data_IF_575722665911
#
_entry.id   IF_575722665911
#
_cell.length_a   1.000
_cell.length_b   1.000
_cell.length_c   1.000
_cell.angle_alpha   90.00
_cell.angle_beta   90.00
_cell.angle_gamma   90.00
#
_symmetry.space_group_name_H-M   'P 1'
#
loop_
_entity.id
_entity.type
_entity.pdbx_description
1 polymer ?
#
# COMPACT_ATOMS: atom_id res chain seq x y z
N UNK A 1 19.67 -4.22 -32.30
CA UNK A 1 19.11 -3.66 -30.89
C UNK A 1 18.35 -4.81 -30.01
N UNK A 2 18.21 -5.97 -29.63
CA UNK A 2 17.24 -7.19 -29.23
C UNK A 2 16.53 -6.53 -27.81
N UNK A 3 15.25 -6.70 -27.52
CA UNK A 3 13.97 -6.26 -27.03
C UNK A 3 14.17 -6.24 -25.39
N UNK A 4 15.57 -7.14 -25.15
CA UNK A 4 16.31 -7.63 -24.01
C UNK A 4 17.58 -6.43 -23.85
N UNK A 5 18.01 -6.16 -24.91
CA UNK A 5 19.06 -4.89 -24.67
C UNK A 5 18.27 -3.48 -24.19
N UNK A 6 17.29 -2.99 -24.76
CA UNK A 6 16.93 -2.06 -24.53
C UNK A 6 15.96 -2.21 -23.05
N UNK A 7 15.50 -3.68 -22.74
CA UNK A 7 15.10 -3.51 -20.97
C UNK A 7 16.13 -3.52 -20.40
N UNK A 8 17.13 -4.10 -20.05
CA UNK A 8 18.31 -3.66 -19.34
C UNK A 8 19.07 -2.33 -19.10
N UNK A 9 19.33 -1.31 -20.61
CA UNK A 9 19.39 -0.62 -20.47
C UNK A 9 18.08 0.64 -19.74
N UNK A 10 16.52 0.47 -19.93
CA UNK A 10 15.72 1.28 -19.18
C UNK A 10 15.60 1.27 -17.70
N UNK A 11 15.93 -0.32 -17.45
CA UNK A 11 16.22 -0.65 -15.43
C UNK A 11 17.19 0.07 -15.37
N UNK A 12 18.21 0.11 -16.11
CA UNK A 12 19.47 0.59 -15.93
C UNK A 12 19.17 2.51 -15.50
N UNK A 13 18.53 2.82 -16.40
CA UNK A 13 18.32 4.16 -16.55
C UNK A 13 17.53 4.85 -15.34
N UNK A 14 16.42 3.61 -15.28
CA UNK A 14 15.40 4.03 -14.23
C UNK A 14 16.21 3.79 -12.78
N UNK A 15 16.79 3.03 -12.57
CA UNK A 15 17.57 2.88 -10.96
C UNK A 15 18.71 4.00 -10.61
N UNK A 16 19.11 4.64 -12.22
CA UNK A 16 19.98 5.92 -11.51
C UNK A 16 18.91 7.04 -11.65
N UNK A 17 17.83 7.52 -12.19
CA UNK A 17 16.65 8.53 -12.13
C UNK A 17 16.19 7.67 -10.61
N UNK A 18 15.81 6.65 -9.81
CA UNK A 18 15.39 6.64 -8.58
C UNK A 18 16.59 7.29 -7.30
N UNK A 19 17.77 6.97 -7.76
CA UNK A 19 18.49 8.00 -7.20
C UNK A 19 19.03 9.03 -6.69
N UNK A 20 18.50 9.29 -8.17
CA UNK A 20 18.96 11.56 -8.22
C UNK A 20 18.06 11.96 -8.16
N UNK A 21 16.74 11.58 -9.34
CA UNK A 21 15.44 12.75 -8.99
C UNK A 21 14.90 12.68 -7.45
N UNK A 22 14.98 12.20 -6.15
CA UNK A 22 14.57 12.63 -4.89
C UNK A 22 15.21 14.27 -5.31
N UNK A 23 16.18 14.02 -4.96
CA UNK A 23 17.22 15.89 -4.70
C UNK A 23 17.08 16.67 -5.46
N UNK A 24 16.63 16.39 -6.78
CA UNK A 24 16.47 17.28 -8.00
C UNK A 24 14.37 17.73 -7.93
N UNK A 25 14.15 17.04 -6.99
CA UNK A 25 12.63 17.24 -7.27
C UNK A 25 12.00 17.66 -5.58
N UNK A 26 12.92 17.88 -4.24
CA UNK A 26 12.49 18.58 -3.25
C UNK A 26 12.79 19.72 -3.65
N UNK A 27 12.10 20.09 -2.68
CA UNK A 27 11.05 21.59 -3.17
C UNK A 27 10.46 21.54 -3.55
N UNK A 28 10.49 21.08 -4.82
CA UNK A 28 9.10 21.49 -5.73
C UNK A 28 7.46 20.62 -5.97
N UNK A 29 6.86 21.01 -5.99
CA UNK A 29 5.13 20.89 -6.07
C UNK A 29 5.10 19.53 -6.85
N UNK A 30 6.23 18.56 -7.18
CA UNK A 30 5.97 17.52 -7.95
C UNK A 30 6.71 16.48 -7.39
N UNK A 31 5.68 15.17 -6.65
CA UNK A 31 6.30 13.61 -6.09
C UNK A 31 6.74 13.14 -7.19
N UNK A 32 8.00 12.18 -6.66
CA UNK A 32 8.52 11.31 -7.18
C UNK A 32 7.65 9.81 -8.22
N UNK A 33 6.32 9.74 -7.39
CA UNK A 33 5.51 8.64 -7.86
C UNK A 33 5.20 9.20 -9.72
N UNK A 34 4.59 10.59 -9.39
CA UNK A 34 4.57 11.01 -10.86
C UNK A 34 5.11 11.28 -11.59
N UNK A 35 6.73 11.56 -11.56
CA UNK A 35 7.24 12.08 -12.59
C UNK A 35 8.04 10.43 -12.92
N UNK A 36 7.76 9.04 -12.30
CA UNK A 36 7.93 8.00 -13.00
C UNK A 36 6.80 7.64 -13.85
N UNK A 37 5.62 7.87 -13.07
CA UNK A 37 4.01 7.57 -13.79
C UNK A 37 3.96 8.13 -15.45
N UNK A 38 4.76 9.52 -15.74
CA UNK A 38 4.60 10.14 -16.27
C UNK A 38 5.79 9.88 -17.78
N UNK A 39 6.46 9.90 -16.33
CA UNK A 39 7.83 9.33 -17.98
C UNK A 39 7.72 8.00 -18.33
N UNK A 40 7.15 6.66 -17.42
CA UNK A 40 7.15 5.64 -18.24
C UNK A 40 5.26 5.44 -19.54
N UNK A 41 4.18 6.88 -19.14
CA UNK A 41 3.77 7.29 -20.60
C UNK A 41 4.46 7.81 -21.67
N UNK A 42 5.81 8.40 -21.47
CA UNK A 42 6.18 9.87 -22.04
C UNK A 42 7.36 9.02 -23.12
N UNK A 43 7.63 7.46 -22.75
CA UNK A 43 8.47 7.06 -23.26
C UNK A 43 7.94 5.63 -24.21
N UNK A 44 6.67 5.10 -23.73
CA UNK A 44 5.81 4.20 -24.65
C UNK A 44 5.40 4.98 -25.46
N UNK A 45 4.51 6.57 -25.26
CA UNK A 45 4.46 7.15 -26.52
C UNK A 45 5.23 7.26 -27.82
N UNK A 46 6.91 7.32 -27.66
CA UNK A 46 7.59 7.12 -28.61
C UNK A 46 7.71 5.97 -29.62
N UNK A 47 8.13 5.72 -30.58
CA UNK A 47 8.12 5.06 -31.75
C UNK A 47 8.98 4.17 -31.02
N UNK A 48 9.65 3.72 -30.05
CA UNK A 48 10.07 2.51 -30.00
C UNK A 48 9.98 1.07 -30.00
N UNK A 49 10.77 0.16 -30.21
CA UNK A 49 10.70 -1.43 -30.17
C UNK A 49 10.41 -1.73 -28.58
N UNK A 50 9.49 -0.96 -27.81
CA UNK A 50 9.63 -1.73 -25.97
C UNK A 50 8.06 -2.57 -26.29
N UNK A 51 8.57 -3.71 -25.19
CA UNK A 51 7.79 -5.04 -25.05
C UNK A 51 6.27 -4.76 -24.92
N UNK A 52 5.24 -4.91 -25.15
CA UNK A 52 3.80 -4.70 -24.85
C UNK A 52 3.50 -5.30 -23.22
N UNK A 53 3.16 -4.18 -22.53
CA UNK A 53 2.93 -4.50 -20.82
C UNK A 53 1.36 -4.18 -20.85
N UNK A 54 0.92 -5.54 -20.59
CA UNK A 54 -0.66 -5.69 -20.35
C UNK A 54 -0.93 -6.43 -19.04
N UNK A 55 -1.61 -6.23 -17.95
CA UNK A 55 -1.48 -7.15 -16.91
C UNK A 55 -2.75 -7.58 -17.11
N UNK A 56 -3.68 -7.57 -18.38
CA UNK A 56 -4.86 -8.19 -18.16
C UNK A 56 -4.06 -9.73 -19.10
N UNK A 57 -3.34 -9.94 -19.84
CA UNK A 57 -2.77 -10.79 -20.65
C UNK A 57 -1.72 -11.69 -19.83
N UNK A 58 -0.56 -10.79 -19.56
CA UNK A 58 0.42 -11.29 -18.45
C UNK A 58 0.02 -11.21 -16.55
N UNK A 59 -0.98 -11.42 -16.33
CA UNK A 59 -1.93 -11.08 -15.30
C UNK A 59 -0.57 -12.05 -13.91
N UNK A 60 -0.23 -13.22 -14.14
CA UNK A 60 0.98 -13.58 -13.25
C UNK A 60 2.28 -12.61 -12.94
N UNK A 61 2.78 -12.22 -14.31
CA UNK A 61 3.55 -10.87 -13.66
C UNK A 61 3.26 -9.70 -13.21
N UNK A 62 1.99 -9.33 -13.23
CA UNK A 62 1.49 -8.24 -12.78
C UNK A 62 1.27 -8.36 -11.12
N UNK A 63 0.92 -9.67 -11.03
CA UNK A 63 0.63 -9.94 -9.61
C UNK A 63 1.95 -10.23 -8.93
N UNK A 64 2.91 -11.00 -9.14
CA UNK A 64 4.19 -11.35 -8.63
C UNK A 64 4.79 -10.07 -8.81
N UNK A 65 4.95 -9.19 -9.45
CA UNK A 65 5.60 -7.97 -9.27
C UNK A 65 5.01 -6.87 -8.03
N UNK A 66 3.87 -7.12 -8.10
CA UNK A 66 3.16 -5.99 -7.55
C UNK A 66 3.01 -6.41 -5.49
N UNK A 67 3.39 -7.93 -5.74
CA UNK A 67 3.14 -8.44 -4.31
C UNK A 67 4.68 -7.94 -3.78
N UNK A 68 5.56 -8.21 -4.31
CA UNK A 68 6.70 -8.22 -4.31
C UNK A 68 7.49 -6.43 -3.41
N UNK A 69 6.57 -5.77 -4.50
CA UNK A 69 6.40 -4.35 -4.24
C UNK A 69 5.84 -4.10 -2.23
N UNK A 70 4.47 -4.64 -2.83
CA UNK A 70 3.68 -4.19 -1.10
C UNK A 70 4.55 -5.22 0.04
N UNK A 71 4.66 -6.38 -0.12
CA UNK A 71 5.66 -7.36 1.29
C UNK A 71 6.70 -6.10 1.48
N UNK A 72 7.31 -5.71 0.55
CA UNK A 72 8.61 -4.69 1.02
C UNK A 72 8.35 -3.52 1.84
N UNK A 73 7.30 -2.74 0.86
CA UNK A 73 6.68 -1.76 1.33
C UNK A 73 5.92 -1.47 2.85
N UNK A 74 5.50 -3.13 3.60
CA UNK A 74 4.75 -3.46 4.42
C UNK A 74 5.89 -3.73 5.60
N UNK A 75 7.00 -3.81 4.93
CA UNK A 75 8.40 -4.33 5.81
C UNK A 75 8.75 -2.79 6.35
N UNK A 76 9.04 -1.90 5.40
CA UNK A 76 9.17 -0.67 5.64
C UNK A 76 8.40 -0.07 6.65
N UNK A 77 7.02 -0.09 6.25
CA UNK A 77 5.98 0.47 7.18
C UNK A 77 6.37 0.33 8.50
N UNK A 78 6.22 -1.11 8.74
CA UNK A 78 6.39 -1.46 9.82
C UNK A 78 7.46 -1.17 10.94
N UNK A 79 8.64 -1.35 10.26
CA UNK A 79 9.85 -0.40 10.89
C UNK A 79 9.84 1.00 11.40
N UNK A 80 8.98 1.78 10.56
CA UNK A 80 9.26 3.21 10.83
C UNK A 80 8.24 3.66 11.96
N UNK A 81 7.50 2.57 12.42
CA UNK A 81 6.68 2.47 13.69
C UNK A 81 7.33 2.05 15.50
N UNK A 82 7.28 3.47 15.57
CA UNK A 82 8.30 3.11 17.05
C UNK A 82 7.01 3.47 17.98
N UNK A 83 5.82 3.48 17.87
CA UNK A 83 4.79 3.26 18.86
C UNK A 83 4.41 1.70 19.38
N UNK A 84 4.30 1.36 20.62
CA UNK A 84 4.41 -0.23 20.52
C UNK A 84 2.38 -0.31 20.51
N UNK A 85 2.43 -1.57 20.29
CA UNK A 85 1.06 -2.01 19.92
C UNK A 85 0.25 -2.14 21.15
N UNK A 86 -0.84 -1.82 20.85
CA UNK A 86 -1.77 -1.26 22.13
C UNK A 86 -3.80 -1.18 21.49
N UNK A 87 -4.18 -1.51 22.32
CA UNK A 87 -6.01 -0.48 22.05
C UNK A 87 -5.75 0.70 22.34
N UNK A 88 -5.21 1.51 23.60
CA UNK A 88 -5.30 2.94 23.61
C UNK A 88 -4.35 3.65 22.35
N UNK A 89 -3.44 2.89 22.31
CA UNK A 89 -2.18 3.62 21.58
C UNK A 89 -2.51 3.70 19.83
N UNK A 90 -2.85 2.65 19.69
CA UNK A 90 -3.42 2.97 18.14
C UNK A 90 -5.11 3.12 18.12
N UNK A 91 -5.37 3.61 18.87
CA UNK A 91 -7.07 3.79 18.55
C UNK A 91 -7.47 4.51 17.64
N UNK A 92 -6.47 5.82 16.78
CA UNK A 92 -7.03 6.54 15.57
C UNK A 92 -6.89 5.01 14.93
N UNK A 93 -5.73 4.34 14.74
CA UNK A 93 -5.51 3.31 13.67
C UNK A 93 -6.83 2.17 13.63
N UNK A 94 -7.14 1.95 14.82
CA UNK A 94 -8.18 0.94 15.47
C UNK A 94 -9.55 1.56 14.25
N UNK A 95 -9.95 2.87 14.68
CA UNK A 95 -11.26 3.46 13.92
C UNK A 95 -10.72 3.66 12.73
N UNK A 96 -10.12 4.15 11.72
CA UNK A 96 -9.63 3.51 10.68
C UNK A 96 -9.86 2.37 10.22
N UNK A 97 -9.36 1.47 10.59
CA UNK A 97 -9.62 -0.08 10.34
C UNK A 97 -11.16 -0.82 10.44
N UNK A 98 -11.27 0.00 11.69
CA UNK A 98 -13.08 -0.28 12.12
C UNK A 98 -13.91 0.55 11.54
N UNK A 99 -14.26 1.37 11.10
CA UNK A 99 -15.12 2.01 11.00
C UNK A 99 -14.67 2.66 9.46
N UNK A 100 -13.63 3.63 9.48
CA UNK A 100 -13.63 4.36 8.17
C UNK A 100 -13.22 3.16 7.14
N UNK A 101 -12.49 1.58 7.19
CA UNK A 101 -12.40 0.94 5.35
C UNK A 101 -13.83 0.22 5.58
N UNK A 102 -14.84 -0.29 6.59
CA UNK A 102 -16.01 -1.24 6.01
C UNK A 102 -17.02 -0.03 5.42
N UNK A 103 -16.86 1.42 6.16
CA UNK A 103 -17.46 2.45 5.35
C UNK A 103 -17.25 2.93 4.31
N UNK A 104 -15.94 2.65 3.64
CA UNK A 104 -15.32 3.34 2.63
C UNK A 104 -16.37 2.07 1.23
N UNK A 105 -15.74 0.75 1.96
CA UNK A 105 -15.76 -0.48 1.05
C UNK A 105 -17.47 -0.19 0.78
N UNK A 106 -18.13 -0.27 1.67
CA UNK A 106 -19.93 -0.41 1.79
C UNK A 106 -20.14 1.06 0.36
N UNK A 107 -19.80 1.25 0.42
CA UNK A 107 -20.34 3.11 -0.41
C UNK A 107 -19.73 3.11 -1.27
N UNK A 108 -18.29 2.53 -1.53
CA UNK A 108 -17.82 2.23 -2.97
C UNK A 108 -18.80 1.27 -3.66
N UNK A 109 -18.94 -0.10 -3.20
CA UNK A 109 -19.44 -1.01 -4.04
C UNK A 109 -21.08 -0.56 -4.24
N UNK A 110 -21.43 0.28 -3.17
CA UNK A 110 -22.91 0.88 -3.75
C UNK A 110 -22.73 1.97 -4.80
N UNK A 111 -22.00 2.85 -5.15
CA UNK A 111 -21.39 3.45 -5.79
C UNK A 111 -21.42 2.40 -7.18
N UNK A 112 -20.49 1.33 -7.65
CA UNK A 112 -20.25 0.71 -8.10
C UNK A 112 -21.49 0.10 -8.64
N UNK A 113 -22.30 -0.20 -8.11
CA UNK A 113 -23.43 -1.22 -8.11
C UNK A 113 -24.46 -0.28 -8.76
N UNK A 114 -24.79 1.18 -8.79
CA UNK A 114 -25.70 1.82 -8.66
C UNK A 114 -25.26 2.75 -10.03
N UNK A 115 -23.98 3.50 -10.15
CA UNK A 115 -23.58 4.66 -10.96
C UNK A 115 -23.11 3.97 -12.73
N UNK A 116 -22.00 2.31 -12.14
CA UNK A 116 -21.76 1.29 -12.96
C UNK A 116 -22.98 0.66 -13.58
N UNK A 117 -23.73 -0.18 -13.28
CA UNK A 117 -24.72 -1.23 -13.31
C UNK A 117 -23.81 -2.54 -13.01
N UNK A 118 -23.07 -2.93 -12.01
CA UNK A 118 -22.21 -3.54 -12.13
C UNK A 118 -22.72 -4.68 -11.09
N UNK A 119 -22.89 -6.18 -11.17
CA UNK A 119 -23.27 -7.09 -10.58
C UNK A 119 -22.41 -6.86 -9.22
N UNK A 120 -23.26 -7.36 -7.70
CA UNK A 120 -22.61 -7.27 -6.61
C UNK A 120 -21.05 -7.90 -6.49
N UNK A 121 -21.06 -8.69 -7.10
CA UNK A 121 -19.66 -9.80 -6.62
C UNK A 121 -18.57 -8.62 -7.06
N UNK A 122 -19.39 -7.63 -8.38
CA UNK A 122 -18.07 -6.92 -9.38
C UNK A 122 -17.90 -5.74 -8.77
N UNK A 123 -18.73 -5.18 -7.98
CA UNK A 123 -19.25 -3.93 -7.63
C UNK A 123 -18.21 -4.25 -6.31
N UNK A 124 -18.28 -5.38 -5.06
CA UNK A 124 -17.43 -5.52 -3.89
C UNK A 124 -16.15 -5.89 -4.73
N UNK A 125 -15.45 -6.31 -5.68
CA UNK A 125 -14.47 -6.39 -6.13
C UNK A 125 -13.71 -5.18 -6.20
N UNK A 126 -14.92 -4.36 -6.67
CA UNK A 126 -14.05 -2.74 -6.95
C UNK A 126 -13.91 -2.25 -5.67
N UNK A 127 -14.49 -2.40 -4.55
CA UNK A 127 -14.63 -1.71 -3.38
C UNK A 127 -13.31 -2.37 -2.48
N UNK A 128 -12.93 -3.61 -3.03
CA UNK A 128 -12.42 -4.41 -2.10
C UNK A 128 -10.73 -4.17 -2.38
N UNK A 129 -10.48 -4.05 -3.99
CA UNK A 129 -9.44 -3.73 -4.08
C UNK A 129 -8.87 -2.62 -4.25
N UNK A 130 -9.77 -1.07 -4.17
CA UNK A 130 -9.54 0.01 -3.59
C UNK A 130 -10.09 0.23 -2.18
N UNK A 131 -9.96 -0.95 -1.23
CA UNK A 131 -10.20 -0.43 -0.28
C UNK A 131 -8.40 0.13 0.94
N UNK A 132 -7.50 -0.91 0.27
CA UNK A 132 -6.17 -0.67 0.95
C UNK A 132 -5.89 0.69 0.30
N UNK A 133 -4.88 1.27 1.39
CA UNK A 133 -4.03 2.79 0.98
C UNK A 133 -2.72 2.28 0.95
N UNK A 134 -1.84 3.51 -0.08
CA UNK A 134 -0.67 2.83 -0.14
C UNK A 134 0.76 3.73 0.52
N UNK A 135 1.68 3.09 1.53
CA UNK A 135 1.83 3.80 2.23
C UNK A 135 2.81 4.51 1.86
N UNK A 136 3.79 4.08 0.51
CA UNK A 136 5.03 3.97 -0.15
C UNK A 136 4.50 5.36 -1.26
N UNK A 137 3.42 5.52 -1.99
CA UNK A 137 2.89 6.27 -2.70
C UNK A 137 2.65 8.00 -1.50
N UNK A 138 2.77 7.52 -0.31
CA UNK A 138 2.20 8.36 1.01
C UNK A 138 3.62 9.35 1.82
N UNK A 139 4.56 9.14 0.84
CA UNK A 139 6.20 9.41 1.09
C UNK A 139 5.83 10.21 2.13
N UNK A 140 5.15 12.12 1.52
CA UNK A 140 5.32 12.96 2.21
C UNK A 140 4.56 13.29 3.72
N UNK A 141 3.18 12.28 3.66
CA UNK A 141 2.52 11.88 4.67
C UNK A 141 2.96 10.81 5.68
N UNK A 142 3.82 9.90 5.39
CA UNK A 142 4.37 9.08 6.48
C UNK A 142 5.13 9.25 7.61
N UNK A 143 5.15 8.41 8.62
CA UNK A 143 6.23 8.65 9.23
C UNK A 143 7.83 8.67 9.18
N UNK A 144 8.22 9.85 8.78
CA UNK A 144 10.04 9.90 8.29
C UNK A 144 10.58 8.92 9.08
N UNK A 145 12.35 8.98 8.98
CA UNK A 145 13.28 8.42 10.19
C UNK A 145 12.77 8.34 11.30
N UNK A 146 12.66 6.61 11.67
CA UNK A 146 12.45 6.21 12.89
C UNK A 146 13.45 7.04 14.21
N UNK A 147 12.57 7.52 15.22
CA UNK A 147 13.10 8.58 16.35
C UNK A 147 13.45 7.81 17.14
N UNK A 148 14.00 7.66 18.37
CA UNK A 148 14.50 7.18 19.29
C UNK A 148 13.16 7.19 20.17
N UNK A 149 12.94 8.27 20.33
CA UNK A 149 11.25 8.96 21.37
C UNK A 149 10.38 8.25 21.18
N UNK A 150 9.51 7.13 22.26
CA UNK A 150 8.18 6.70 22.02
C UNK A 150 6.84 7.96 21.69
N UNK A 151 6.74 9.37 22.19
CA UNK A 151 6.11 10.21 22.46
C UNK A 151 6.67 11.36 21.28
N UNK A 152 7.30 11.31 20.73
CA UNK A 152 7.70 12.11 19.47
C UNK A 152 6.91 12.14 17.90
N UNK A 153 5.87 10.96 17.93
CA UNK A 153 5.56 10.64 16.52
C UNK A 153 4.28 11.31 16.60
N UNK A 154 4.36 12.04 15.17
CA UNK A 154 3.35 12.64 14.65
C UNK A 154 2.00 11.95 14.42
N UNK A 155 0.61 11.84 15.33
CA UNK A 155 -0.23 11.32 14.97
C UNK A 155 -0.81 11.19 13.87
N UNK A 156 -1.02 12.40 12.99
CA UNK A 156 -1.29 11.95 11.28
C UNK A 156 -0.43 11.11 10.68
N UNK A 157 0.90 11.25 10.44
CA UNK A 157 1.22 10.33 10.11
C UNK A 157 1.52 8.76 10.41
N UNK A 158 1.32 9.00 11.90
CA UNK A 158 1.14 7.48 12.64
C UNK A 158 -0.15 6.90 12.56
N UNK A 159 -1.19 7.40 11.95
CA UNK A 159 -2.03 6.77 11.84
C UNK A 159 -1.94 6.48 10.29
N UNK A 160 -1.72 7.58 9.14
CA UNK A 160 -1.78 7.04 7.97
C UNK A 160 -0.96 5.82 7.47
N UNK A 161 0.33 5.95 8.34
CA UNK A 161 1.51 4.60 8.02
C UNK A 161 0.91 3.37 8.31
N UNK A 162 0.47 3.39 9.87
CA UNK A 162 -0.24 1.99 10.59
C UNK A 162 -1.18 1.68 10.05
N UNK A 163 -2.52 2.68 9.65
CA UNK A 163 -3.61 2.28 8.43
C UNK A 163 -3.09 1.62 7.30
N UNK A 164 -2.44 1.77 6.65
CA UNK A 164 -1.79 1.66 5.39
C UNK A 164 -1.40 0.36 5.53
N UNK A 165 -0.29 -0.10 6.60
CA UNK A 165 0.66 -1.36 6.63
C UNK A 165 -0.55 -2.25 7.63
N UNK A 166 -2.00 -2.16 7.90
CA UNK A 166 -2.68 -3.15 8.27
C UNK A 166 -4.04 -3.46 7.22
N UNK A 167 -4.45 -2.12 6.35
CA UNK A 167 -5.50 -2.41 5.69
C UNK A 167 -5.43 -2.79 4.41
N UNK A 168 -3.88 -3.52 4.17
CA UNK A 168 -3.19 -3.98 3.06
C UNK A 168 -3.39 -5.79 3.85
N UNK A 169 -3.08 -5.81 4.61
CA UNK A 169 -3.57 -7.57 4.81
C UNK A 169 -4.72 -7.42 5.30
N UNK A 170 -5.68 -6.86 5.59
CA UNK A 170 -7.43 -6.84 5.90
C UNK A 170 -7.70 -6.80 4.34
N UNK A 171 -7.53 -6.61 3.52
CA UNK A 171 -8.30 -6.55 2.12
C UNK A 171 -8.68 -7.92 1.44
N UNK A 172 -7.43 -8.94 1.83
CA UNK A 172 -7.24 -10.32 2.03
C UNK A 172 -9.12 -10.57 1.93
N UNK A 173 -9.62 -10.65 3.25
CA UNK A 173 -10.69 -11.02 3.46
C UNK A 173 -12.07 -10.43 2.83
N UNK A 174 -12.14 -9.02 2.19
CA UNK A 174 -12.56 -8.59 1.39
C UNK A 174 -12.50 -8.76 0.04
N UNK A 175 -11.64 -9.23 -0.47
CA UNK A 175 -11.29 -9.66 -1.94
C UNK A 175 -11.58 -11.30 -1.76
N UNK A 176 -11.57 -11.97 -0.81
CA UNK A 176 -12.44 -13.30 -0.61
C UNK A 176 -13.63 -13.46 -0.23
N UNK A 177 -14.48 -12.75 -0.15
CA UNK A 177 -16.06 -11.98 0.05
C UNK A 177 -16.54 -11.63 -1.58
N UNK A 178 -15.34 -10.82 -2.38
CA UNK A 178 -15.98 -10.70 -3.54
C UNK A 178 -15.56 -11.88 -4.49
N UNK A 179 -15.09 -12.88 -4.16
CA UNK A 179 -14.53 -14.08 -4.79
C UNK A 179 -15.74 -15.16 -4.32
N UNK A 180 -16.31 -15.13 -3.34
CA UNK A 180 -16.87 -15.93 -2.72
C UNK A 180 -18.13 -15.89 -2.89
N UNK A 181 -18.91 -14.59 -3.45
CA UNK A 181 -20.12 -13.84 -3.89
C UNK A 181 -20.31 -13.91 -5.49
N UNK A 182 -18.79 -14.15 -5.85
CA UNK A 182 -18.85 -14.18 -7.71
C UNK A 182 -19.10 -15.93 -7.62
N UNK A 183 -18.31 -16.92 -6.64
CA UNK A 183 -18.85 -18.51 -6.85
C UNK A 183 -20.69 -18.37 -6.30
N UNK A 184 -20.55 -18.22 -6.06
CA UNK A 184 -22.17 -18.03 -5.13
C UNK A 184 -23.28 -17.62 -5.95
N UNK A 185 -23.26 -16.67 -6.83
CA UNK A 185 -24.12 -16.36 -8.25
C UNK A 185 -24.37 -17.38 -9.09
N UNK A 186 -23.70 -18.12 -9.48
CA UNK A 186 -24.13 -19.15 -10.49
C UNK A 186 -24.74 -20.80 -9.99
N UNK A 187 -25.29 -20.03 -8.58
CA UNK A 187 -26.18 -21.37 -7.84
C UNK A 187 -27.37 -20.42 -7.31
N UNK A 188 -27.70 -19.32 -7.88
CA UNK A 188 -28.95 -18.82 -7.05
C UNK A 188 -28.29 -17.85 -5.60
N UNK A 189 -29.15 -17.02 -5.41
CA UNK A 189 -28.59 -15.82 -3.86
C UNK A 189 -29.36 -16.70 -2.84
N UNK A 190 -27.84 -17.44 -2.49
CA UNK A 190 -27.56 -18.06 -0.82
C UNK A 190 -26.88 -17.36 -0.06
N UNK A 191 -26.68 -17.30 1.11
CA UNK A 191 -25.99 -16.46 2.02
C UNK A 191 -25.17 -17.69 3.33
N UNK A 192 -25.15 -18.84 2.15
CA UNK A 192 -24.37 -19.99 2.59
C UNK A 192 -22.46 -20.15 3.08
N UNK A 193 -22.20 -19.08 2.13
CA UNK A 193 -20.88 -19.30 2.31
C UNK A 193 -20.09 -18.34 2.81
N UNK A 194 -21.38 -17.11 3.75
CA UNK A 194 -20.88 -16.24 4.73
C UNK A 194 -20.20 -16.53 5.80
N UNK A 195 -20.72 -18.09 6.32
CA UNK A 195 -20.14 -18.72 7.35
C UNK A 195 -18.91 -19.36 7.37
N UNK A 196 -18.79 -19.62 6.07
CA UNK A 196 -16.94 -20.15 5.55
C UNK A 196 -16.59 -19.31 5.88
N UNK A 197 -16.81 -18.36 4.73
CA UNK A 197 -15.70 -17.27 4.40
C UNK A 197 -15.61 -16.09 6.14
N UNK A 198 -16.25 -15.92 7.03
CA UNK A 198 -16.07 -15.58 8.54
C UNK A 198 -15.25 -16.12 9.18
N UNK A 199 -15.19 -17.81 8.91
CA UNK A 199 -14.08 -18.88 9.96
C UNK A 199 -13.29 -18.07 9.07
N UNK A 200 -12.72 -18.80 7.98
CA UNK A 200 -11.70 -19.14 7.15
C UNK A 200 -10.91 -18.32 7.18
N UNK A 201 -11.80 -17.08 6.02
CA UNK A 201 -10.88 -16.38 5.45
C UNK A 201 -10.74 -14.81 6.35
N UNK A 202 -11.95 -14.38 7.50
CA UNK A 202 -11.40 -13.64 8.71
C UNK A 202 -10.80 -13.66 9.79
N UNK A 203 -11.39 -15.19 10.44
CA UNK A 203 -10.38 -15.55 11.67
C UNK A 203 -9.50 -16.37 11.76
N UNK A 204 -9.73 -17.41 11.08
CA UNK A 204 -8.15 -18.72 10.72
C UNK A 204 -7.00 -17.76 9.70
N UNK A 205 -7.39 -17.39 8.75
CA UNK A 205 -6.58 -16.31 7.71
C UNK A 205 -5.61 -15.63 8.52
N UNK A 206 -6.72 -14.79 9.06
CA UNK A 206 -6.06 -13.64 9.46
C UNK A 206 -5.39 -14.06 11.16
N UNK A 207 -5.56 -14.74 12.25
CA UNK A 207 -5.03 -14.98 13.27
C UNK A 207 -3.66 -16.02 12.60
N UNK A 208 -3.56 -16.65 11.64
CA UNK A 208 -2.28 -16.96 11.22
C UNK A 208 -1.29 -16.36 10.93
N UNK A 209 -1.58 -15.13 10.32
CA UNK A 209 -1.08 -13.63 9.61
C UNK A 209 -0.40 -13.32 10.90
N UNK A 210 -0.97 -12.90 12.08
CA UNK A 210 -0.99 -12.39 13.12
C UNK A 210 0.32 -13.19 13.59
N UNK A 211 0.13 -14.44 13.97
CA UNK A 211 0.59 -15.05 15.22
C UNK A 211 1.65 -15.56 14.43
N UNK A 212 2.16 -15.88 13.07
CA UNK A 212 3.17 -16.26 12.30
C UNK A 212 4.48 -14.99 12.14
N UNK A 213 3.60 -14.28 11.75
CA UNK A 213 4.54 -12.70 12.32
C UNK A 213 4.74 -12.29 13.56
N UNK A 214 4.17 -12.08 14.22
CA UNK A 214 4.31 -12.27 15.76
C UNK A 214 5.73 -13.16 15.68
N UNK A 215 5.53 -14.38 15.91
CA UNK A 215 6.22 -16.21 16.15
C UNK A 215 8.09 -14.98 14.89
N UNK A 216 7.94 -15.10 14.06
CA UNK A 216 9.02 -15.10 13.05
C UNK A 216 9.88 -13.25 13.69
N UNK A 217 8.95 -12.14 13.95
CA UNK A 217 9.40 -11.07 14.13
C UNK A 217 10.46 -11.28 15.52
N UNK A 218 9.76 -12.28 16.58
CA UNK A 218 10.03 -12.29 18.18
C UNK A 218 11.61 -13.02 17.42
N UNK A 219 11.64 -13.97 16.39
CA UNK A 219 12.34 -14.96 16.78
C UNK A 219 14.03 -14.24 16.15
N UNK A 220 13.28 -13.62 14.90
CA UNK A 220 14.60 -12.64 14.20
C UNK A 220 14.93 -11.30 15.17
N UNK A 221 14.05 -11.00 16.10
CA UNK A 221 14.33 -9.78 16.97
C UNK A 221 15.46 -10.32 17.88
N UNK A 222 15.18 -11.96 18.97
CA UNK A 222 16.09 -12.24 19.60
C UNK A 222 17.10 -12.76 18.89
N UNK A 223 17.62 -13.34 17.65
CA UNK A 223 18.55 -13.62 16.81
C UNK A 223 19.24 -12.80 17.03
N UNK A 224 18.82 -11.65 16.17
CA UNK A 224 19.86 -10.82 15.83
C UNK A 224 19.90 -9.31 16.78
N UNK A 225 19.56 -9.09 17.89
CA UNK A 225 19.58 -8.30 18.65
C UNK A 225 20.01 -8.66 20.35
N UNK A 226 19.91 -10.19 20.53
CA UNK A 226 20.40 -10.45 21.76
C UNK A 226 21.67 -11.49 22.03
N UNK A 227 22.42 -11.93 21.36
CA UNK A 227 23.25 -12.32 21.13
C UNK A 227 24.42 -12.61 22.05
N UNK A 228 24.78 -13.36 22.43
CA UNK A 228 26.05 -13.85 23.39
C UNK A 228 27.08 -13.91 22.87
N UNK A 229 26.94 -13.89 21.30
CA UNK A 229 28.40 -14.03 20.60
C UNK A 229 28.46 -13.57 20.08
N UNK A 230 30.02 -12.78 19.35
CA UNK A 230 30.35 -11.53 18.42
C UNK A 230 29.66 -11.84 17.36
N UNK A 231 30.01 -13.64 16.48
CA UNK A 231 29.71 -13.64 15.50
C UNK A 231 28.17 -13.84 14.55
N UNK A 232 27.31 -13.56 16.26
CA UNK A 232 26.00 -13.07 15.74
C UNK A 232 25.39 -11.80 15.58
N UNK A 233 26.60 -10.78 16.10
CA UNK A 233 26.05 -9.58 16.49
C UNK A 233 26.59 -9.24 14.38
N UNK A 234 24.97 -8.78 14.08
CA UNK A 234 25.19 -7.71 12.80
C UNK A 234 26.09 -6.82 12.79
N UNK A 235 27.14 -7.20 11.95
CA UNK A 235 27.88 -5.79 11.36
C UNK A 235 27.67 -4.59 10.67
N UNK A 236 27.76 -3.68 10.98
CA UNK A 236 27.20 -2.33 10.50
C UNK A 236 26.80 -1.74 9.07
N UNK A 237 27.33 -3.38 8.11
CA UNK A 237 27.43 -3.36 6.54
C UNK A 237 26.42 -4.19 5.82
N UNK A 238 25.78 -5.31 7.31
CA UNK A 238 25.06 -6.34 6.33
C UNK A 238 23.27 -6.34 6.92
N UNK A 239 22.80 -5.34 7.53
CA UNK A 239 21.46 -5.28 8.25
C UNK A 239 20.55 -5.59 6.99
N UNK A 240 20.82 -4.69 6.12
CA UNK A 240 19.76 -4.94 4.78
C UNK A 240 19.56 -5.70 4.44
N UNK A 241 19.86 -7.25 4.46
CA UNK A 241 19.48 -8.26 4.20
C UNK A 241 19.05 -8.74 5.52
N UNK A 242 19.04 -8.35 6.45
CA UNK A 242 18.26 -9.08 7.02
C UNK A 242 16.99 -8.72 7.44
N UNK A 243 16.79 -7.06 7.04
CA UNK A 243 14.97 -6.60 6.60
C UNK A 243 14.40 -7.80 5.10
N UNK A 244 15.55 -7.62 4.71
CA UNK A 244 14.95 -8.44 3.12
C UNK A 244 14.23 -9.97 3.56
N UNK A 245 15.12 -10.75 4.34
CA UNK A 245 15.19 -12.00 4.98
C UNK A 245 14.27 -12.24 5.57
N UNK A 246 13.87 -11.04 6.49
CA UNK A 246 12.34 -11.13 7.53
C UNK A 246 11.56 -10.83 6.69
N UNK A 247 11.31 -10.51 5.65
CA UNK A 247 10.05 -10.12 5.06
C UNK A 247 9.71 -11.26 4.31
N UNK A 248 10.65 -12.18 3.33
CA UNK A 248 10.45 -12.96 2.34
C UNK A 248 10.23 -14.52 3.53
N UNK A 249 10.67 -14.35 4.63
CA UNK A 249 10.36 -15.59 5.88
C UNK A 249 9.16 -15.17 6.09
N UNK A 250 8.97 -13.74 6.83
CA UNK A 250 7.55 -13.64 7.58
C UNK A 250 6.34 -14.16 6.26
N UNK A 251 6.95 -13.68 5.15
CA UNK A 251 5.55 -13.89 3.96
C UNK A 251 5.74 -15.35 3.84
N UNK A 252 6.88 -16.13 3.81
CA UNK A 252 6.73 -17.05 2.80
C UNK A 252 6.26 -18.43 4.04
N UNK A 253 6.43 -18.41 5.06
CA UNK A 253 5.96 -19.18 6.38
C UNK A 253 4.70 -18.72 6.70
N UNK A 254 4.39 -17.53 6.29
CA UNK A 254 2.91 -17.57 6.37
C UNK A 254 2.12 -18.12 5.10
N UNK A 255 2.62 -17.94 4.56
CA UNK A 255 1.54 -18.21 3.05
C UNK A 255 1.45 -19.33 2.87
N UNK A 256 2.45 -20.25 3.41
CA UNK A 256 3.07 -22.23 3.46
C UNK A 256 1.60 -22.43 4.51
N UNK A 257 1.07 -21.84 5.41
CA UNK A 257 0.45 -21.88 6.56
C UNK A 257 -1.10 -21.92 6.34
N UNK A 258 -1.54 -21.22 5.11
CA UNK A 258 -2.25 -20.41 4.38
C UNK A 258 -3.08 -19.34 5.33
N UNK A 259 -2.46 -18.43 5.88
CA UNK A 259 -2.79 -17.23 6.28
C UNK A 259 -2.23 -16.28 5.79
N UNK A 260 -2.50 -14.93 5.76
CA UNK A 260 -2.60 -13.68 5.11
C UNK A 260 -0.79 -13.29 5.20
N UNK A 261 0.11 -13.22 4.26
CA UNK A 261 1.33 -13.29 4.31
C UNK A 261 2.02 -11.72 4.41
N UNK A 262 0.86 -10.96 4.08
CA UNK A 262 0.84 -8.90 4.40
C UNK A 262 0.84 -8.76 5.35
N UNK A 263 -0.50 -9.50 6.20
CA UNK A 263 -0.54 -8.94 7.49
C UNK A 263 1.00 -9.69 8.62
N UNK A 264 1.31 -10.67 7.94
CA UNK A 264 2.14 -11.57 8.65
C UNK A 264 3.87 -10.11 8.89
N UNK A 265 4.07 -9.77 7.37
CA UNK A 265 5.38 -8.86 7.01
C UNK A 265 5.26 -8.11 7.83
N UNK A 266 3.64 -6.95 7.44
CA UNK A 266 3.73 -5.72 8.69
C UNK A 266 3.92 -6.17 10.49
N UNK A 267 3.27 -7.59 10.56
CA UNK A 267 3.16 -7.81 12.11
C UNK A 267 5.34 -8.45 12.93
N UNK A 268 5.53 -8.66 11.92
CA UNK A 268 6.75 -8.93 11.71
C UNK A 268 7.95 -7.86 11.83
N UNK A 269 7.24 -6.75 11.07
CA UNK A 269 8.26 -5.36 11.57
C UNK A 269 8.07 -4.90 12.39
N UNK A 270 6.96 -5.02 12.92
CA UNK A 270 6.41 -3.77 14.26
C UNK A 270 6.79 -5.14 15.31
N UNK A 271 7.36 -6.43 15.24
CA UNK A 271 7.78 -7.33 16.11
C UNK A 271 9.50 -6.99 16.62
N UNK A 272 10.21 -7.12 15.25
CA UNK A 272 11.52 -6.76 14.95
C UNK A 272 12.10 -5.47 15.88
N UNK A 273 10.94 -3.93 15.39
CA UNK A 273 11.02 -3.08 15.66
C UNK A 273 11.09 -2.77 17.33
N UNK A 274 10.08 -3.95 17.98
CA UNK A 274 9.90 -3.40 19.42
C UNK A 274 10.79 -4.41 20.29
N UNK A 275 12.03 -5.06 19.42
CA UNK A 275 12.73 -6.00 20.30
C UNK A 275 14.01 -5.02 19.60
N UNK A 276 13.87 -4.08 18.85
CA UNK A 276 15.55 -3.43 18.66
C UNK A 276 15.43 -2.15 19.13
N UNK A 277 14.46 -1.31 19.93
CA UNK A 277 14.38 0.01 20.39
C UNK A 277 15.69 0.44 21.40
N UNK A 278 16.51 -0.33 21.86
CA UNK A 278 17.33 -0.59 22.68
C UNK A 278 18.93 -0.19 21.56
N UNK A 279 19.05 -0.43 20.42
CA UNK A 279 19.82 -0.84 20.21
C UNK A 279 20.70 0.46 19.12
N UNK A 280 20.25 0.86 18.44
CA UNK A 280 20.00 2.51 17.60
C UNK A 280 20.63 1.67 16.03
N UNK A 281 20.46 0.29 15.84
CA UNK A 281 20.32 0.08 13.96
C UNK A 281 19.23 0.19 13.64
N UNK A 282 18.12 0.72 13.94
CA UNK A 282 17.01 0.90 13.20
C UNK A 282 16.84 1.96 11.67
N UNK A 283 17.75 2.88 11.82
CA UNK A 283 17.90 3.70 10.66
C UNK A 283 18.23 2.84 9.95
N UNK A 284 19.79 1.71 9.77
CA UNK A 284 19.97 1.09 8.72
C UNK A 284 19.24 0.04 7.93
N UNK A 285 18.54 -0.46 8.90
CA UNK A 285 17.18 -1.73 8.88
C UNK A 285 16.07 -0.74 7.44
N UNK A 286 15.77 0.25 8.00
CA UNK A 286 14.47 1.58 7.38
C UNK A 286 15.22 2.11 6.17
N UNK A 287 16.44 2.39 5.91
CA UNK A 287 16.72 3.02 5.10
C UNK A 287 17.17 2.35 3.77
N UNK A 288 17.78 0.79 4.32
CA UNK A 288 17.47 -0.09 3.07
C UNK A 288 16.47 -0.79 2.20
N UNK A 289 15.31 -0.83 3.26
CA UNK A 289 14.17 -1.12 3.10
C UNK A 289 13.90 0.06 1.83
N UNK A 290 13.78 1.40 2.35
CA UNK A 290 13.25 2.24 1.90
C UNK A 290 13.97 2.24 0.20
N UNK A 291 14.90 2.28 0.00
CA UNK A 291 15.74 2.40 -1.11
C UNK A 291 15.33 1.28 -1.97
N UNK A 292 14.95 0.14 -1.50
CA UNK A 292 14.57 -1.31 -2.56
C UNK A 292 12.95 -0.49 -2.60
N UNK A 293 12.09 -0.41 -1.72
CA UNK A 293 11.04 0.20 -2.35
C UNK A 293 10.65 1.11 -3.42
N UNK A 294 11.47 2.14 -3.08
CA UNK A 294 11.60 3.52 -4.02
C UNK A 294 11.62 2.47 -5.40
N UNK A 295 12.81 1.97 -5.43
CA UNK A 295 13.11 1.41 -7.05
C UNK A 295 12.16 0.75 -7.62
N UNK A 296 11.53 -0.46 -6.95
CA UNK A 296 10.47 -0.94 -7.04
C UNK A 296 9.12 -0.25 -7.14
N UNK A 297 8.68 0.53 -6.52
CA UNK A 297 7.69 1.73 -6.74
C UNK A 297 7.91 2.30 -8.16
N UNK A 298 8.99 2.97 -8.36
CA UNK A 298 9.98 3.88 -9.72
C UNK A 298 9.55 2.78 -10.60
N UNK A 299 9.49 1.32 -10.91
CA UNK A 299 9.59 0.50 -11.94
C UNK A 299 8.39 0.26 -12.25
N UNK A 300 7.51 0.24 -11.13
CA UNK A 300 5.85 -0.02 -11.06
C UNK A 300 4.69 0.86 -11.68
N UNK A 301 5.42 2.09 -10.78
CA UNK A 301 4.69 3.74 -11.71
C UNK A 301 4.90 3.79 -13.36
N UNK A 302 6.51 3.42 -13.42
CA UNK A 302 6.57 3.28 -14.93
C UNK A 302 5.86 2.27 -15.95
N UNK A 303 5.83 1.61 -15.30
CA UNK A 303 5.20 0.37 -16.04
C UNK A 303 3.52 -0.19 -16.18
N UNK A 304 2.73 0.92 -15.19
CA UNK A 304 1.60 1.51 -14.89
C UNK A 304 1.32 2.53 -16.02
N UNK A 305 2.55 3.48 -16.02
CA UNK A 305 2.46 4.50 -16.91
C UNK A 305 2.39 4.06 -18.69
N UNK A 306 3.31 3.24 -18.73
CA UNK A 306 3.34 2.16 -19.86
C UNK A 306 1.81 1.78 -20.32
N UNK A 307 1.15 1.19 -19.50
CA UNK A 307 -0.23 0.57 -19.65
C UNK A 307 -0.91 1.97 -19.76
N UNK A 308 -1.13 2.43 -19.45
CA UNK A 308 -1.55 3.79 -19.60
C UNK A 308 -1.91 4.05 -21.64
N UNK A 309 0.01 4.74 -21.45
CA UNK A 309 0.23 4.70 -23.00
C UNK A 309 -0.28 3.53 -24.12
N UNK A 310 -0.82 2.64 -23.90
CA UNK A 310 -0.73 1.41 -24.16
C UNK A 310 -2.12 1.53 -24.44
N UNK A 311 -3.18 2.30 -24.03
CA UNK A 311 -4.41 2.18 -24.15
C UNK A 311 -5.40 1.20 -23.25
N UNK A 312 -4.46 1.20 -21.78
CA UNK A 312 -5.03 0.69 -20.90
C UNK A 312 -6.39 1.41 -19.93
N UNK A 313 -6.62 2.41 -20.52
CA UNK A 313 -8.37 3.24 -20.23
C UNK A 313 -8.70 3.26 -21.17
N UNK A 314 -8.60 2.83 -22.59
CA UNK A 314 -9.71 2.55 -23.44
C UNK A 314 -10.97 1.78 -22.90
N UNK A 315 -10.96 1.08 -21.83
CA UNK A 315 -12.24 0.62 -21.45
C UNK A 315 -12.91 1.29 -20.54
N UNK A 316 -12.28 2.21 -20.02
CA UNK A 316 -12.86 3.40 -19.01
C UNK A 316 -14.15 4.21 -19.08
N UNK A 317 -14.79 4.26 -18.95
CA UNK A 317 -16.44 4.88 -18.70
C UNK A 317 -16.54 6.11 -18.25
N UNK A 318 -17.37 7.08 -18.33
CA UNK A 318 -16.99 8.12 -17.72
C UNK A 318 -18.08 7.96 -16.40
N UNK A 319 -18.97 6.41 -16.24
CA UNK A 319 -19.25 6.48 -14.82
C UNK A 319 -18.36 5.44 -14.38
N UNK A 320 -17.10 4.84 -14.62
CA UNK A 320 -15.99 4.76 -13.66
C UNK A 320 -14.77 5.48 -13.26
N UNK A 321 -14.78 6.24 -14.72
CA UNK A 321 -14.16 8.02 -14.03
C UNK A 321 -14.96 8.58 -12.34
N UNK A 322 -16.22 8.62 -12.64
CA UNK A 322 -16.80 9.44 -11.66
C UNK A 322 -16.66 8.36 -10.35
N UNK A 323 -16.99 7.53 -10.45
CA UNK A 323 -17.18 6.12 -9.38
C UNK A 323 -15.19 6.10 -8.86
N UNK A 324 -14.47 6.30 -8.86
CA UNK A 324 -12.79 6.58 -8.55
C UNK A 324 -12.79 8.09 -8.21
N UNK A 325 -13.34 9.12 -9.13
CA UNK A 325 -13.32 10.36 -8.13
C UNK A 325 -14.27 10.45 -7.10
N UNK A 326 -15.34 10.05 -6.81
CA UNK A 326 -16.31 9.63 -5.80
C UNK A 326 -15.88 9.47 -4.79
N UNK A 327 -14.62 8.02 -4.85
CA UNK A 327 -14.22 7.41 -3.74
C UNK A 327 -12.88 8.64 -2.65
N UNK A 328 -12.25 8.99 -3.87
CA UNK A 328 -11.12 9.53 -3.47
C UNK A 328 -11.41 11.01 -3.04
N UNK A 329 -12.49 11.87 -3.54
CA UNK A 329 -12.88 12.76 -3.15
C UNK A 329 -13.84 13.36 -2.39
N UNK A 330 -14.61 12.01 -1.83
CA UNK A 330 -16.19 11.87 -1.25
C UNK A 330 -16.29 10.92 -0.23
N UNK A 331 -16.16 9.55 -0.85
CA UNK A 331 -16.33 8.25 0.19
C UNK A 331 -15.56 8.48 0.98
N UNK A 332 -14.15 8.41 1.01
CA UNK A 332 -12.75 8.30 1.89
C UNK A 332 -13.36 9.45 2.42
N UNK A 333 -12.86 10.72 2.34
CA UNK A 333 -12.96 12.21 3.46
C UNK A 333 -14.20 11.52 4.54
N UNK A 334 -14.91 11.39 3.78
CA UNK A 334 -16.65 11.72 4.78
C UNK A 334 -16.46 9.84 5.65
N UNK A 335 -16.30 8.86 5.02
CA UNK A 335 -15.79 7.74 5.81
C UNK A 335 -14.55 7.90 6.95
N UNK A 336 -13.29 8.73 6.64
CA UNK A 336 -12.51 8.90 7.71
C UNK A 336 -13.11 9.88 8.83
N UNK A 337 -13.65 10.92 8.29
CA UNK A 337 -14.17 11.81 9.15
C UNK A 337 -14.92 11.11 9.84
N UNK A 338 -16.02 10.32 9.79
CA UNK A 338 -17.33 9.43 10.46
C UNK A 338 -16.02 8.42 11.95
N UNK A 339 -15.15 8.35 11.40
CA UNK A 339 -14.56 7.16 12.17
C UNK A 339 -13.52 7.82 12.70
N UNK A 340 -13.41 9.05 12.82
CA UNK A 340 -12.52 10.02 13.88
C UNK A 340 -13.09 10.97 14.63
N UNK A 341 -14.54 10.69 14.35
CA UNK A 341 -15.27 11.57 15.54
C UNK A 341 -15.20 11.19 17.03
N UNK A 342 -14.92 11.88 17.95
CA UNK A 342 -14.65 11.97 18.90
C UNK A 342 -12.83 11.23 18.97
N UNK A 343 -12.46 11.46 18.50
CA UNK A 343 -10.79 11.21 18.22
C UNK A 343 -10.05 12.41 19.22
N UNK A 344 -9.05 12.28 20.11
CA UNK A 344 -8.41 13.96 20.50
C UNK A 344 -7.56 14.41 19.52
N UNK A 345 -7.98 14.14 18.11
CA UNK A 345 -7.00 14.83 17.04
C UNK A 345 -7.82 16.65 16.86
N UNK A 346 -7.12 17.22 16.69
CA UNK A 346 -7.28 18.75 16.17
C UNK A 346 -8.30 18.25 14.76
N UNK A 347 -9.28 19.56 14.69
CA UNK A 347 -10.18 19.02 13.67
C UNK A 347 -9.69 19.07 12.09
N UNK A 348 -8.29 20.20 11.70
CA UNK A 348 -7.18 20.08 10.66
C UNK A 348 -6.54 19.08 10.85
N UNK A 349 -6.09 18.00 11.45
CA UNK A 349 -5.68 16.65 11.56
C UNK A 349 -6.53 15.88 11.03
N UNK A 350 -7.56 15.60 11.62
CA UNK A 350 -8.75 15.19 11.71
C UNK A 350 -8.93 15.13 10.16
N UNK A 351 -8.93 16.27 9.20
CA UNK A 351 -9.79 15.99 8.14
C UNK A 351 -8.16 16.18 7.06
N UNK A 352 -6.86 16.17 7.60
CA UNK A 352 -5.86 15.89 6.86
C UNK A 352 -6.06 13.89 6.85
N UNK A 353 -6.10 13.25 7.74
CA UNK A 353 -6.19 11.96 8.06
C UNK A 353 -7.55 11.46 7.11
N UNK A 354 -8.74 12.20 7.46
CA UNK A 354 -9.71 11.26 6.85
C UNK A 354 -9.40 11.72 5.26
N UNK A 355 -8.69 12.90 4.25
CA UNK A 355 -8.52 12.95 3.24
C UNK A 355 -7.40 12.00 2.47
N UNK A 356 -6.58 11.94 3.40
CA UNK A 356 -5.06 11.02 2.67
C UNK A 356 -5.36 9.39 2.68
N UNK A 357 -6.16 8.68 1.78
CA UNK A 357 -6.58 7.79 1.74
C UNK A 357 -5.86 7.59 0.56
N UNK A 358 -4.50 7.03 0.11
CA UNK A 358 -3.48 7.10 -1.13
C UNK A 358 -3.96 5.81 -1.64
N UNK A 359 -4.58 5.19 -2.69
CA UNK A 359 -4.39 4.39 -3.63
C UNK A 359 -3.29 4.35 -4.62
N UNK A 360 -2.68 3.02 -4.62
CA UNK A 360 -1.72 2.77 -4.88
C UNK A 360 -1.29 1.49 -5.75
N UNK A 361 -0.72 0.86 -5.08
CA UNK A 361 0.10 -0.81 -6.07
C UNK A 361 -0.52 -1.77 -4.92
N UNK A 362 -0.90 -1.71 -3.92
CA UNK A 362 -1.90 -3.07 -2.83
C UNK A 362 -3.41 -3.17 -3.92
N UNK A 363 -3.51 -2.13 -4.80
CA UNK A 363 -4.92 -1.97 -5.72
C UNK A 363 -4.64 -2.87 -6.99
N UNK A 364 -3.56 -2.82 -7.78
CA UNK A 364 -3.59 -3.15 -9.05
C UNK A 364 -3.21 -4.86 -8.60
N UNK A 365 -2.22 -4.96 -7.40
CA UNK A 365 -1.80 -6.46 -6.75
C UNK A 365 -3.30 -7.25 -6.56
N UNK A 366 -4.27 -6.72 -5.78
CA UNK A 366 -5.77 -6.82 -5.22
C UNK A 366 -6.45 -7.66 -6.71
N UNK A 367 -6.16 -6.63 -7.64
CA UNK A 367 -7.19 -6.76 -8.93
C UNK A 367 -6.56 -8.24 -9.61
N UNK A 368 -5.16 -7.74 -9.76
CA UNK A 368 -4.55 -8.89 -10.46
C UNK A 368 -4.80 -10.62 -9.37
N UNK A 369 -4.75 -11.11 -8.77
CA UNK A 369 -4.97 -11.41 -7.57
C UNK A 369 -6.49 -11.97 -7.82
N UNK A 370 -7.12 -11.30 -7.37
CA UNK A 370 -8.84 -11.06 -7.63
C UNK A 370 -9.53 -12.51 -8.77
N UNK A 371 -8.49 -11.45 -9.75
CA UNK A 371 -8.73 -11.84 -11.27
C UNK A 371 -7.98 -13.40 -11.81
N UNK A 372 -7.26 -13.76 -10.99
CA UNK A 372 -6.52 -15.44 -10.81
C UNK A 372 -7.30 -16.24 -9.89
N UNK A 373 -8.18 -15.81 -8.85
CA UNK A 373 -9.15 -16.67 -8.25
C UNK A 373 -10.18 -17.02 -9.10
N UNK A 374 -11.14 -16.30 -9.93
CA UNK A 374 -12.24 -16.57 -9.98
C UNK A 374 -12.47 -15.04 -11.46
N UNK A 375 -13.24 -15.57 -12.19
CA UNK A 375 -13.97 -15.04 -13.32
C UNK A 375 -15.04 -14.20 -12.70
N UNK A 376 -15.10 -12.92 -12.96
CA UNK A 376 -16.24 -11.73 -12.76
C UNK A 376 -17.12 -11.82 -13.61
N UNK A 377 -18.20 -10.86 -13.50
CA UNK A 377 -18.96 -10.94 -14.58
C UNK A 377 -19.51 -9.54 -15.08
N UNK A 378 -17.96 -8.88 -14.89
CA UNK A 378 -17.68 -7.53 -15.23
C UNK A 378 -16.39 -7.86 -16.56
N UNK A 379 -16.06 -7.46 -17.59
CA UNK A 379 -14.75 -7.36 -18.15
C UNK A 379 -13.23 -7.03 -17.25
N UNK A 380 -12.52 -8.15 -17.75
CA UNK A 380 -11.79 -7.53 -16.83
C UNK A 380 -10.42 -6.36 -17.29
N UNK A 381 -10.81 -5.71 -18.75
CA UNK A 381 -9.96 -4.53 -19.26
C UNK A 381 -10.85 -3.72 -18.60
N UNK A 382 -12.08 -3.36 -18.50
CA UNK A 382 -12.87 -2.66 -17.56
C UNK A 382 -12.72 -2.36 -15.70
N UNK A 383 -12.32 -3.15 -15.76
CA UNK A 383 -12.01 -3.26 -14.07
C UNK A 383 -10.83 -2.95 -13.85
N UNK A 384 -9.81 -3.29 -14.94
CA UNK A 384 -8.28 -2.76 -14.81
C UNK A 384 -8.48 -1.21 -15.34
N UNK A 385 -9.46 -0.85 -16.19
CA UNK A 385 -9.15 0.39 -16.51
C UNK A 385 -9.79 1.83 -15.29
N UNK A 386 -10.76 1.24 -14.75
CA UNK A 386 -11.08 1.96 -13.15
C UNK A 386 -10.40 2.02 -12.30
N UNK A 387 -9.59 0.91 -12.03
CA UNK A 387 -8.78 0.43 -10.76
C UNK A 387 -7.56 1.53 -11.36
N UNK A 388 -6.91 1.46 -12.51
CA UNK A 388 -5.47 2.38 -12.98
C UNK A 388 -6.06 3.88 -13.33
N UNK A 389 -7.44 3.93 -13.53
CA UNK A 389 -7.71 5.46 -13.29
C UNK A 389 -7.72 6.07 -11.94
N UNK A 390 -8.23 5.21 -11.04
CA UNK A 390 -8.49 5.85 -9.57
C UNK A 390 -6.93 5.96 -8.88
N UNK A 391 -6.24 4.96 -9.12
CA UNK A 391 -4.54 4.98 -8.79
C UNK A 391 -3.90 6.08 -9.86
N UNK A 392 -3.82 6.39 -10.43
CA UNK A 392 -3.75 7.69 -11.58
C UNK A 392 -4.35 8.79 -11.06
N UNK A 393 -5.47 8.85 -10.54
CA UNK A 393 -6.33 10.09 -10.24
C UNK A 393 -5.31 10.46 -8.76
N UNK A 394 -5.78 9.16 -8.30
CA UNK A 394 -5.05 9.51 -6.73
C UNK A 394 -3.20 10.01 -6.32
N UNK A 395 -2.87 9.24 -7.10
CA UNK A 395 -1.10 9.95 -7.12
C UNK A 395 -1.11 11.29 -7.88
N UNK A 396 -2.02 11.92 -8.36
CA UNK A 396 -2.18 13.17 -9.32
C UNK A 396 -2.00 13.73 -8.17
N UNK A 397 -3.43 13.60 -6.74
CA UNK A 397 -4.66 14.31 -6.35
C UNK A 397 -3.30 14.43 -5.06
N UNK A 398 -3.28 13.43 -4.66
CA UNK A 398 -2.41 13.91 -3.11
C UNK A 398 -1.06 13.94 -3.28
N UNK A 399 -0.12 13.48 -4.98
CA UNK A 399 1.17 14.19 -4.71
C UNK A 399 1.44 15.54 -5.32
N UNK A 400 0.45 15.99 -5.89
CA UNK A 400 0.19 17.59 -6.02
C UNK A 400 -0.07 18.25 -4.22
N UNK A 401 -0.48 17.68 -3.52
CA UNK A 401 -1.18 18.19 -2.43
C UNK A 401 -0.83 17.99 -1.23
N UNK A 402 -0.25 16.55 -1.08
CA UNK A 402 0.45 16.57 0.11
C UNK A 402 1.44 17.65 0.91
N UNK A 403 2.70 17.71 0.13
CA UNK A 403 3.52 18.62 0.69
C UNK A 403 3.11 20.33 1.19
N UNK A 404 2.12 20.88 0.35
CA UNK A 404 1.10 21.87 0.88
C UNK A 404 0.75 22.05 2.05
N UNK A 405 -0.28 20.56 1.84
CA UNK A 405 -0.83 20.42 3.29
C UNK A 405 -0.12 20.00 4.50
N UNK A 406 0.91 19.26 4.33
CA UNK A 406 1.16 18.49 5.76
C UNK A 406 2.35 20.35 6.21
N UNK A 407 2.94 20.86 5.15
CA UNK A 407 3.27 22.73 5.60
C UNK A 407 2.35 23.12 6.51
N UNK A 408 1.30 23.52 5.87
CA UNK A 408 0.22 23.81 6.70
C UNK A 408 0.46 23.95 7.89
N UNK A 409 -0.07 21.93 8.08
CA UNK A 409 -0.34 20.86 9.43
C UNK A 409 0.73 21.57 10.46
N UNK A 410 1.97 21.53 10.16
CA UNK A 410 3.48 21.81 10.50
C UNK A 410 3.67 23.23 11.17
N UNK A 411 2.71 24.34 10.10
CA UNK A 411 2.73 25.42 10.80
C UNK A 411 1.79 25.85 11.97
N UNK A 412 0.51 25.16 11.72
CA UNK A 412 -0.58 24.92 12.72
C UNK A 412 -0.14 24.86 13.79
N UNK A 413 0.68 23.81 13.99
CA UNK A 413 1.54 23.06 15.67
C UNK A 413 2.52 23.81 15.91
N UNK A 414 3.06 25.53 15.63
CA UNK A 414 4.51 25.64 15.34
C UNK A 414 5.43 24.84 15.61
N UNK A 415 5.49 23.76 14.75
CA UNK A 415 6.72 22.68 14.44
C UNK A 415 7.84 23.22 13.25
N UNK A 416 7.51 24.23 12.52
CA UNK A 416 7.86 24.41 11.29
C UNK A 416 9.50 24.47 11.60
N UNK A 417 10.01 24.30 10.61
CA UNK A 417 11.09 24.38 10.96
C UNK A 417 12.18 25.42 10.36
N UNK A 418 12.77 26.23 11.57
CA UNK A 418 13.54 26.68 11.32
C UNK A 418 14.31 26.92 9.41
N UNK A 419 13.81 27.65 8.61
CA UNK A 419 14.67 28.05 7.63
C UNK A 419 15.90 27.75 7.73
N UNK A 420 16.79 27.34 7.67
CA UNK A 420 18.40 27.58 7.60
C UNK A 420 18.55 28.69 6.48
N UNK A 421 18.01 30.02 6.54
CA UNK A 421 18.92 31.01 5.86
C UNK A 421 20.44 30.42 5.95
N UNK A 422 20.84 29.94 4.45
CA UNK A 422 22.17 29.84 3.94
C UNK A 422 22.42 29.33 3.12
#
# INVERSE_FOLDING_TARGET
MTIGDAVFAWLGVGALLAAVLPRVVAGRPLSLPLVFLVGGTGVYLLPLPLPEIDPVDDRLMAEHITEICVIIALMGAGLALNRPVGRRRWATTWRLLGVTMPLTVVFTALTAWWLLDWPPAAALLLAAVLAPTDPVLASEVRVGEPTEDEHDEDEVRFALTSEAGLNDGLSFPLTYAAVALAAAAGGGWSADWLGGWALEDVAIKCAIGLLSGWLVGRLLGWLFFRPRSAALRLSEHREGFVALGATFLGYGVTEMLQGYGFLAVFVTACSIRAAERAHGFHNVLHDFVEQVERLFTAVLLFLLGAFIALGGLAALTWQGAVTGLMLLCVIRPLSGWAGLVGTRMRRSERWVTAAYGIRGIGSLYYLAYALGQHTFPVPARELWAVVTFTVLASVVLHGVTAGPVVSRLDRLRGTAPAHSEN
#
